data_IF_276071841740
#
_entry.id   IF_276071841740
#
_cell.length_a   1.000
_cell.length_b   1.000
_cell.length_c   1.000
_cell.angle_alpha   90.00
_cell.angle_beta   90.00
_cell.angle_gamma   90.00
#
_symmetry.space_group_name_H-M   'P 1'
#
loop_
_entity.id
_entity.type
_entity.pdbx_description
1 polymer ?
#
# COMPACT_ATOMS: atom_id res chain seq x y z
N UNK A 1 -19.73 -9.19 -7.71
CA UNK A 1 -17.95 -9.17 -8.23
C UNK A 1 -17.20 -8.71 -6.79
N UNK A 2 -17.18 -9.52 -5.63
CA UNK A 2 -16.62 -9.90 -4.87
C UNK A 2 -14.92 -9.28 -4.87
N UNK A 3 -14.33 -8.32 -4.45
CA UNK A 3 -13.01 -8.04 -4.40
C UNK A 3 -12.47 -8.64 -3.16
N UNK A 4 -11.39 -9.86 -3.89
CA UNK A 4 -10.19 -10.95 -2.85
C UNK A 4 -9.33 -9.90 -1.95
N UNK A 5 -9.85 -9.36 -0.80
CA UNK A 5 -8.33 -8.33 0.00
C UNK A 5 -7.39 -8.91 -0.02
N UNK A 6 -7.28 -10.14 0.26
CA UNK A 6 -5.97 -10.49 0.60
C UNK A 6 -5.63 -12.55 0.24
N UNK A 7 -5.84 -12.54 -1.02
CA UNK A 7 -5.42 -13.71 -1.88
C UNK A 7 -4.12 -14.71 -1.85
N UNK A 8 -4.57 -15.79 -1.28
CA UNK A 8 -3.59 -16.68 -1.44
C UNK A 8 -2.48 -16.75 -2.16
N UNK A 9 -1.44 -16.98 -1.16
CA UNK A 9 -0.02 -16.93 -2.33
C UNK A 9 0.34 -15.15 -2.48
N UNK A 10 -0.32 -14.18 -2.20
CA UNK A 10 -0.17 -12.77 -3.02
C UNK A 10 0.88 -12.27 -2.14
N UNK A 11 1.17 -12.53 -1.34
CA UNK A 11 2.44 -12.13 -0.01
C UNK A 11 2.96 -13.10 0.81
N UNK A 12 2.83 -14.44 -0.19
CA UNK A 12 3.82 -15.30 0.60
C UNK A 12 5.44 -15.49 0.63
N UNK A 13 5.91 -14.31 -0.50
CA UNK A 13 7.02 -13.66 -0.20
C UNK A 13 6.95 -12.15 -0.35
N UNK A 14 8.29 -11.47 -0.45
CA UNK A 14 8.29 -10.41 -0.97
C UNK A 14 8.62 -9.86 -2.42
N UNK A 15 8.60 -10.58 -3.20
CA UNK A 15 8.37 -10.31 -5.06
C UNK A 15 7.61 -9.34 -5.68
N UNK A 16 5.98 -10.08 -5.41
CA UNK A 16 5.02 -8.72 -5.33
C UNK A 16 5.00 -7.72 -4.78
N UNK A 17 5.24 -7.43 -3.79
CA UNK A 17 5.76 -5.96 -3.01
C UNK A 17 7.06 -5.35 -3.64
N UNK A 18 7.91 -5.74 -3.27
CA UNK A 18 9.36 -5.20 -4.07
C UNK A 18 8.65 -4.92 -5.53
N UNK A 19 8.24 -5.83 -6.48
CA UNK A 19 8.04 -5.47 -7.74
C UNK A 19 7.05 -4.00 -7.83
N UNK A 20 6.23 -4.01 -7.09
CA UNK A 20 5.39 -2.42 -6.69
C UNK A 20 6.00 -1.25 -6.31
N UNK A 21 6.94 -1.96 -5.44
CA UNK A 21 8.12 -0.40 -4.61
C UNK A 21 8.84 -0.01 -5.38
N UNK A 22 9.33 -0.93 -6.52
CA UNK A 22 10.16 -0.38 -7.88
C UNK A 22 9.49 0.30 -8.52
N UNK A 23 8.27 0.61 -8.65
CA UNK A 23 8.12 1.50 -9.89
C UNK A 23 8.01 2.72 -9.19
N UNK A 24 7.88 3.26 -7.71
CA UNK A 24 7.95 4.43 -7.22
C UNK A 24 9.51 5.24 -7.21
N UNK A 25 10.54 4.01 -7.89
CA UNK A 25 12.30 4.60 -8.18
C UNK A 25 11.80 5.89 -9.62
N UNK A 26 10.76 5.28 -10.24
CA UNK A 26 10.82 5.93 -11.30
C UNK A 26 10.42 7.07 -11.55
N UNK A 27 9.74 7.83 -9.79
CA UNK A 27 9.09 9.22 -10.01
C UNK A 27 10.13 10.13 -10.32
N UNK A 28 9.38 11.24 -10.39
CA UNK A 28 10.75 12.46 -11.17
C UNK A 28 9.54 14.00 -11.02
N UNK A 29 10.32 14.92 -10.16
CA UNK A 29 11.12 14.35 -8.89
C UNK A 29 11.31 13.15 -8.17
N UNK A 30 12.08 12.85 -7.93
CA UNK A 30 11.96 11.58 -7.12
C UNK A 30 11.02 12.07 -5.05
N UNK A 31 10.32 11.64 -4.44
CA UNK A 31 9.63 11.43 -3.65
C UNK A 31 9.64 10.61 -2.74
N UNK A 32 10.42 11.04 -1.58
CA UNK A 32 10.78 10.19 -0.30
C UNK A 32 9.36 9.97 0.61
N UNK A 33 8.37 8.65 -0.45
CA UNK A 33 7.36 8.52 0.73
C UNK A 33 7.57 8.23 2.04
N UNK A 34 8.02 7.58 2.36
CA UNK A 34 8.81 6.83 3.84
C UNK A 34 8.98 8.00 4.69
N UNK A 35 10.28 8.41 4.22
CA UNK A 35 10.43 10.06 4.61
C UNK A 35 9.29 10.62 5.08
N UNK A 36 8.71 11.39 4.09
CA UNK A 36 7.33 12.37 4.50
C UNK A 36 6.00 11.57 4.95
N UNK A 37 6.01 10.44 5.26
CA UNK A 37 5.25 9.36 6.26
C UNK A 37 5.71 9.63 7.51
N UNK A 38 6.70 9.22 7.59
CA UNK A 38 7.08 9.79 9.09
C UNK A 38 7.66 11.41 9.74
N UNK A 39 7.64 12.13 8.69
CA UNK A 39 7.26 13.51 9.55
C UNK A 39 6.19 14.05 9.91
N UNK A 40 4.95 13.39 9.14
CA UNK A 40 3.88 13.34 9.87
C UNK A 40 3.70 12.72 11.17
N UNK A 41 4.69 11.53 11.79
CA UNK A 41 4.37 10.91 13.14
C UNK A 41 4.53 12.27 14.37
N UNK A 42 5.51 13.11 13.83
CA UNK A 42 6.19 13.61 14.84
C UNK A 42 7.37 13.43 16.00
N UNK A 43 7.71 12.17 15.34
CA UNK A 43 8.64 11.55 15.96
C UNK A 43 10.13 12.39 16.90
N UNK A 44 10.26 11.93 17.65
CA UNK A 44 11.18 12.60 18.66
C UNK A 44 11.53 11.19 19.82
N UNK A 45 12.81 11.22 20.77
CA UNK A 45 13.57 10.46 21.07
C UNK A 45 12.87 9.66 21.80
N UNK A 46 13.13 8.59 22.03
CA UNK A 46 12.22 7.48 22.68
C UNK A 46 11.17 7.01 22.61
N UNK A 47 10.53 7.25 21.46
CA UNK A 47 8.96 7.08 21.25
C UNK A 47 9.08 5.65 20.92
N UNK A 48 8.02 5.13 21.52
CA UNK A 48 7.63 3.34 21.21
C UNK A 48 7.05 3.58 19.75
N UNK A 49 7.39 2.98 18.81
CA UNK A 49 6.76 2.89 17.25
C UNK A 49 6.36 1.88 17.22
N UNK A 50 4.79 1.21 16.30
CA UNK A 50 4.03 0.04 15.46
C UNK A 50 4.03 0.49 13.99
N UNK A 51 4.99 -0.27 13.46
CA UNK A 51 4.48 -0.39 11.99
C UNK A 51 3.99 -1.94 11.96
N UNK A 52 2.55 -1.46 11.87
CA UNK A 52 1.39 -2.37 11.91
C UNK A 52 0.90 -2.71 9.98
N UNK A 53 1.20 -3.89 10.19
CA UNK A 53 1.32 -4.74 8.77
C UNK A 53 2.67 -4.28 7.97
N UNK A 54 3.37 -4.31 8.71
CA UNK A 54 4.97 -3.58 8.47
C UNK A 54 5.76 -4.51 7.11
N UNK A 55 5.08 -5.42 6.05
CA UNK A 55 5.54 -5.98 5.23
C UNK A 55 6.77 -6.65 5.33
N UNK A 56 7.51 -6.03 4.19
CA UNK A 56 9.14 -6.24 3.83
C UNK A 56 9.95 -5.41 5.00
N UNK A 57 9.61 -4.49 5.35
CA UNK A 57 9.81 -4.07 7.07
C UNK A 57 10.47 -2.51 5.84
N UNK A 58 10.04 -1.75 4.96
CA UNK A 58 10.30 -0.44 4.77
C UNK A 58 10.45 0.63 5.72
N UNK A 59 9.87 0.17 6.52
CA UNK A 59 9.52 1.82 7.23
C UNK A 59 9.96 1.16 8.39
N UNK A 60 10.56 0.19 8.97
CA UNK A 60 10.96 -0.25 10.09
C UNK A 60 12.67 0.53 9.53
N UNK A 61 12.75 -0.17 8.69
CA UNK A 61 14.26 0.54 7.68
C UNK A 61 14.53 1.92 7.77
N UNK A 62 13.06 3.10 7.69
CA UNK A 62 12.98 3.91 7.55
C UNK A 62 13.69 4.85 9.19
N UNK A 63 13.18 3.90 10.01
CA UNK A 63 12.60 4.35 11.38
C UNK A 63 14.07 3.93 12.12
N UNK A 64 15.29 3.16 11.40
CA UNK A 64 16.32 2.60 12.09
C UNK A 64 17.13 4.73 11.92
N UNK A 65 16.78 5.31 11.23
CA UNK A 65 17.88 6.55 10.96
C UNK A 65 17.35 7.58 12.31
N UNK A 66 15.79 6.88 13.11
CA UNK A 66 15.47 8.01 14.33
C UNK A 66 15.65 7.11 15.78
N UNK A 67 15.81 7.96 17.06
CA UNK A 67 16.29 7.62 18.10
C UNK A 67 15.23 6.98 18.69
N UNK A 68 14.32 6.32 18.23
CA UNK A 68 12.80 5.08 18.94
C UNK A 68 13.06 4.05 18.64
N UNK A 69 12.09 3.58 19.66
CA UNK A 69 11.75 1.75 19.56
C UNK A 69 10.92 1.35 18.99
N UNK A 70 11.34 0.98 17.48
CA UNK A 70 10.50 0.49 16.74
C UNK A 70 10.69 -1.04 16.56
N UNK A 71 8.90 -1.71 16.61
CA UNK A 71 8.38 -2.99 16.01
C UNK A 71 7.77 -2.82 14.83
N UNK A 72 7.86 -4.09 14.53
CA UNK A 72 6.33 -4.53 13.29
C UNK A 72 5.96 -5.64 13.74
N UNK A 73 4.67 -5.73 13.07
CA UNK A 73 3.84 -7.02 12.98
C UNK A 73 3.11 -7.35 11.49
N UNK A 74 3.19 -8.17 11.30
CA UNK A 74 2.42 -8.74 9.61
C UNK A 74 1.81 -9.91 10.18
N UNK A 75 1.04 -10.56 9.70
CA UNK A 75 -0.35 -11.09 9.19
C UNK A 75 1.21 -12.24 8.34
N UNK A 76 1.70 -12.02 7.45
CA UNK A 76 2.55 -12.93 6.81
C UNK A 76 3.93 -13.12 6.88
N UNK A 77 4.37 -14.56 7.62
CA UNK A 77 5.00 -14.99 8.06
C UNK A 77 6.65 -15.04 6.65
N UNK A 78 6.30 -15.02 5.33
CA UNK A 78 7.00 -15.03 4.16
C UNK A 78 7.58 -13.41 4.47
N UNK A 79 6.53 -12.03 4.42
CA UNK A 79 7.39 -10.67 4.54
C UNK A 79 7.72 -10.70 5.69
N UNK A 80 7.45 -11.19 6.90
CA UNK A 80 8.18 -11.04 8.29
C UNK A 80 9.92 -11.55 7.89
N UNK A 81 9.81 -12.61 7.05
CA UNK A 81 11.34 -13.25 6.87
C UNK A 81 12.34 -12.34 6.34
N UNK A 82 11.41 -11.27 4.93
CA UNK A 82 12.46 -9.87 4.08
C UNK A 82 12.06 -9.32 5.00
N UNK A 83 11.67 -8.51 6.17
CA UNK A 83 11.95 -7.25 6.99
C UNK A 83 13.13 -7.27 7.59
N UNK A 84 13.76 -7.87 8.19
CA UNK A 84 15.01 -7.57 8.47
C UNK A 84 15.29 -6.94 9.69
N UNK A 85 14.17 -7.16 10.83
CA UNK A 85 14.13 -6.26 11.99
C UNK A 85 14.08 -7.36 13.17
N UNK A 86 14.68 -6.81 14.40
CA UNK A 86 14.70 -7.78 15.30
C UNK A 86 13.45 -7.56 16.28
N UNK A 87 12.59 -7.04 16.40
CA UNK A 87 10.90 -6.92 17.08
C UNK A 87 10.23 -7.33 15.77
N UNK A 88 10.07 -7.94 15.71
CA UNK A 88 8.93 -8.81 14.92
C UNK A 88 8.03 -9.63 15.42
N UNK A 89 7.00 -9.72 15.02
CA UNK A 89 5.67 -10.53 15.37
C UNK A 89 4.73 -10.73 14.52
N UNK A 90 4.71 -11.81 14.34
CA UNK A 90 3.37 -12.46 13.38
C UNK A 90 2.03 -12.32 13.92
N UNK A 91 1.08 -11.33 13.59
CA UNK A 91 0.09 -11.32 14.06
C UNK A 91 -1.22 -10.76 13.32
N UNK A 92 -2.84 -10.91 13.61
CA UNK A 92 -3.42 -10.00 12.79
C UNK A 92 -3.86 -8.54 13.72
N UNK A 93 -3.83 -7.94 12.92
CA UNK A 93 -4.11 -6.41 13.15
C UNK A 93 -5.32 -5.97 13.84
N UNK A 94 -6.45 -6.89 13.38
CA UNK A 94 -7.68 -7.20 13.81
C UNK A 94 -7.44 -7.61 15.52
N UNK A 95 -6.57 -8.25 16.20
CA UNK A 95 -6.12 -8.54 17.10
C UNK A 95 -5.02 -8.37 17.65
N UNK A 96 -4.70 -7.18 18.05
CA UNK A 96 -3.09 -7.34 18.20
C UNK A 96 -2.75 -8.06 19.96
N UNK A 97 -2.00 -8.25 20.01
CA UNK A 97 -1.15 -9.11 21.30
C UNK A 97 -0.50 -7.92 22.05
N UNK A 98 -0.41 -6.78 22.15
CA UNK A 98 -0.16 -5.79 22.79
C UNK A 98 -0.98 -5.36 24.10
N UNK A 99 -0.58 -4.75 24.90
CA UNK A 99 -1.69 -4.08 25.78
C UNK A 99 -2.22 -3.10 25.72
N UNK A 100 -2.74 -2.21 25.84
CA UNK A 100 -3.58 -0.73 25.85
C UNK A 100 -2.39 -0.25 26.13
N UNK A 101 -1.88 1.65 25.17
CA UNK A 101 -1.43 2.21 25.79
C UNK A 101 0.02 1.53 25.64
N UNK A 102 0.96 0.96 24.76
CA UNK A 102 1.75 0.02 24.42
C UNK A 102 2.89 1.11 23.89
N UNK A 103 1.76 1.73 22.49
CA UNK A 103 2.90 2.86 21.68
C UNK A 103 2.59 4.14 21.88
N UNK A 104 3.54 4.80 21.06
CA UNK A 104 3.02 6.76 21.48
C UNK A 104 2.85 6.88 19.59
N UNK A 105 3.10 5.94 18.61
CA UNK A 105 2.79 6.41 17.62
C UNK A 105 2.63 4.53 16.54
N UNK A 106 1.73 4.45 15.71
CA UNK A 106 1.61 3.47 15.13
C UNK A 106 1.27 4.25 13.45
N UNK A 107 1.90 2.75 13.08
CA UNK A 107 1.80 3.34 11.54
C UNK A 107 1.20 2.09 10.89
N UNK A 108 -0.04 2.69 9.92
CA UNK A 108 -1.19 1.65 9.33
C UNK A 108 -0.58 1.67 8.04
N UNK A 109 0.93 1.69 6.97
CA UNK A 109 0.56 1.69 5.48
C UNK A 109 0.25 0.65 4.60
N UNK A 110 -0.54 1.41 3.67
CA UNK A 110 -0.93 1.26 2.36
C UNK A 110 -1.46 -1.24 3.14
N UNK A 111 -2.27 -1.06 3.93
CA UNK A 111 -2.24 -2.37 4.74
C UNK A 111 -3.95 -2.61 4.96
N UNK A 112 -4.72 -1.40 5.36
CA UNK A 112 -5.80 -1.87 5.95
C UNK A 112 -7.08 -2.16 5.00
N UNK A 113 -6.40 -2.18 3.60
CA UNK A 113 -7.75 -2.38 2.47
C UNK A 113 -7.31 -3.97 2.08
N UNK A 114 -6.37 -4.61 2.84
CA UNK A 114 -6.44 -5.91 3.18
C UNK A 114 -7.16 -6.58 4.09
N UNK A 115 -7.59 -6.01 5.45
CA UNK A 115 -7.93 -6.35 6.42
C UNK A 115 -9.26 -6.63 6.46
N UNK A 116 -10.30 -7.95 6.23
CA UNK A 116 -11.78 -7.71 6.64
C UNK A 116 -12.29 -7.03 7.11
N UNK A 117 -11.68 -7.00 8.46
CA UNK A 117 -12.79 -6.91 9.27
C UNK A 117 -12.09 -5.30 10.13
N UNK A 118 -12.19 -4.27 9.56
CA UNK A 118 -11.25 -3.09 9.15
C UNK A 118 -11.56 -2.19 10.55
N UNK A 119 -12.98 -2.49 11.01
CA UNK A 119 -13.53 -2.18 12.07
C UNK A 119 -12.71 -2.42 13.71
N UNK A 120 -12.70 -3.36 13.55
CA UNK A 120 -11.51 -4.31 14.92
C UNK A 120 -10.41 -3.97 14.22
N UNK A 121 -9.46 -3.80 13.36
CA UNK A 121 -8.11 -3.48 13.29
C UNK A 121 -8.04 -1.78 13.45
N UNK A 122 -9.19 -0.88 13.35
CA UNK A 122 -9.13 0.79 13.80
C UNK A 122 -9.22 0.45 15.15
N UNK A 123 -9.93 -0.38 15.76
CA UNK A 123 -10.03 0.06 17.19
C UNK A 123 -9.07 -0.73 18.05
N UNK A 124 -8.02 -1.40 17.30
CA UNK A 124 -7.05 -2.35 17.65
C UNK A 124 -5.87 -1.05 17.50
N UNK A 125 -5.63 -0.56 16.52
CA UNK A 125 -4.93 0.21 16.14
C UNK A 125 -5.28 1.64 17.15
N UNK A 126 -6.08 1.79 17.50
CA UNK A 126 -6.77 2.80 18.52
C UNK A 126 -6.09 2.24 19.85
N UNK A 127 -6.60 1.04 20.39
CA UNK A 127 -6.46 0.93 22.12
C UNK A 127 -4.99 0.54 22.54
N UNK A 128 -3.88 0.33 21.40
CA UNK A 128 -2.92 0.09 21.48
C UNK A 128 -1.80 1.53 21.49
N UNK A 129 -2.44 2.31 21.61
CA UNK A 129 -2.08 3.80 21.53
C UNK A 129 -2.14 4.53 22.98
N UNK A 130 -1.06 5.05 23.50
CA UNK A 130 -1.17 5.79 24.53
C UNK A 130 -2.21 7.09 24.85
N UNK A 131 -2.92 7.32 25.38
CA UNK A 131 -3.47 8.76 25.36
C UNK A 131 -2.45 9.99 24.68
N UNK A 132 -3.22 10.58 23.42
CA UNK A 132 -2.51 10.95 22.63
C UNK A 132 -1.46 11.11 22.27
N UNK A 133 -1.22 9.42 21.84
CA UNK A 133 -0.78 8.68 20.84
C UNK A 133 -1.10 9.03 19.01
N UNK A 134 -0.23 8.96 18.09
CA UNK A 134 -0.91 9.51 16.88
C UNK A 134 -0.90 7.55 15.87
N UNK A 135 -1.81 7.61 15.27
CA UNK A 135 -1.57 6.69 14.11
C UNK A 135 -1.97 7.36 12.81
N UNK A 136 -1.04 6.89 11.71
CA UNK A 136 -0.40 7.65 10.57
C UNK A 136 -1.01 6.32 9.85
N UNK A 137 -2.41 6.72 9.36
CA UNK A 137 -2.98 5.55 8.24
C UNK A 137 -2.42 6.13 6.72
N UNK A 138 -1.76 5.20 5.67
CA UNK A 138 -1.88 5.90 4.67
C UNK A 138 -2.83 4.75 3.65
N UNK A 139 -3.43 5.12 2.65
CA UNK A 139 -3.88 4.83 1.49
C UNK A 139 -3.62 5.29 -0.03
N UNK A 140 -4.25 4.58 -0.88
CA UNK A 140 -3.97 5.31 -1.93
C UNK A 140 -6.27 5.67 -2.80
N UNK A 141 -6.07 6.90 -3.06
CA UNK A 141 -7.48 7.37 -3.69
C UNK A 141 -7.96 6.51 -5.35
N UNK A 142 -8.95 7.10 -5.82
CA UNK A 142 -8.85 5.89 -7.03
C UNK A 142 -8.94 6.84 -8.20
N UNK A 143 -8.08 7.49 -8.43
CA UNK A 143 -7.06 7.88 -9.86
C UNK A 143 -5.78 7.16 -9.81
N UNK A 144 -5.41 6.98 -8.59
CA UNK A 144 -4.48 6.14 -8.49
C UNK A 144 -3.60 4.51 -9.69
N UNK A 145 -2.77 5.08 -10.16
CA UNK A 145 -2.43 4.49 -11.65
C UNK A 145 -3.68 4.39 -12.33
N UNK A 146 -4.46 5.20 -12.77
CA UNK A 146 -5.64 5.38 -13.73
C UNK A 146 -5.08 4.73 -15.04
N UNK A 147 -4.31 5.42 -15.32
CA UNK A 147 -3.77 5.30 -16.78
C UNK A 147 -3.41 3.57 -16.94
N UNK A 148 -2.29 2.99 -16.69
CA UNK A 148 -2.26 1.79 -16.37
C UNK A 148 -3.08 0.93 -16.19
N UNK A 149 -4.04 0.69 -14.82
CA UNK A 149 -5.21 0.41 -15.12
C UNK A 149 -6.24 0.14 -16.30
N UNK A 150 -6.39 1.39 -16.92
CA UNK A 150 -6.83 1.24 -18.33
C UNK A 150 -6.22 0.85 -19.31
N UNK A 151 -5.14 0.18 -19.39
CA UNK A 151 -4.37 -0.70 -20.10
C UNK A 151 -4.86 -2.21 -19.98
N UNK A 152 -5.11 -2.40 -18.79
CA UNK A 152 -5.32 -3.79 -17.97
C UNK A 152 -6.52 -3.76 -18.79
N UNK A 153 -7.63 -3.24 -18.31
CA UNK A 153 -8.99 -3.02 -18.71
C UNK A 153 -9.40 -3.32 -20.12
N UNK A 154 -8.46 -2.55 -20.62
CA UNK A 154 -8.85 -2.57 -22.43
C UNK A 154 -7.97 -3.88 -22.54
N UNK A 155 -6.98 -4.72 -22.50
CA UNK A 155 -6.86 -5.93 -22.71
C UNK A 155 -7.82 -6.97 -22.15
N UNK A 156 -8.26 -6.97 -20.88
CA UNK A 156 -9.34 -7.81 -20.48
C UNK A 156 -10.55 -8.14 -21.40
N UNK A 157 -11.37 -6.83 -22.10
CA UNK A 157 -12.56 -6.34 -22.49
C UNK A 157 -12.50 -7.17 -24.08
N UNK A 158 -11.45 -7.31 -24.33
CA UNK A 158 -11.01 -7.92 -25.65
C UNK A 158 -11.97 -9.56 -25.64
N UNK A 159 -11.94 -10.27 -24.01
CA UNK A 159 -12.40 -11.52 -24.23
C UNK A 159 -13.62 -11.55 -22.97
N UNK A 160 -13.20 -10.47 -22.26
CA UNK A 160 -14.73 -10.16 -21.27
C UNK A 160 -15.75 -8.57 -21.44
N UNK A 161 -16.04 -8.55 -22.26
CA UNK A 161 -17.23 -7.35 -22.54
C UNK A 161 -17.86 -6.95 -20.95
N UNK A 162 -17.35 -5.79 -20.50
CA UNK A 162 -18.44 -5.39 -19.33
C UNK A 162 -17.54 -5.28 -17.88
N UNK A 163 -16.25 -6.33 -18.39
CA UNK A 163 -15.57 -6.67 -17.07
C UNK A 163 -14.76 -5.35 -16.86
N UNK A 164 -14.86 -4.70 -15.09
CA UNK A 164 -14.20 -3.67 -14.94
C UNK A 164 -13.58 -3.88 -13.77
N UNK A 165 -11.89 -3.44 -14.03
CA UNK A 165 -11.03 -3.56 -12.35
C UNK A 165 -11.40 -2.69 -11.07
N UNK A 166 -11.75 -3.46 -10.25
CA UNK A 166 -11.97 -2.95 -8.84
C UNK A 166 -10.94 -3.60 -8.15
N UNK A 167 -10.11 -2.21 -7.90
CA UNK A 167 -8.76 -2.14 -6.85
C UNK A 167 -8.77 -2.32 -5.81
N UNK A 168 -7.97 -3.15 -5.22
CA UNK A 168 -7.76 -4.09 -3.84
C UNK A 168 -8.37 -2.75 -3.16
N UNK A 169 -7.87 -1.49 -3.42
CA UNK A 169 -7.99 -0.54 -2.12
C UNK A 169 -9.18 0.12 -2.37
N UNK A 170 -10.49 -0.12 -3.22
CA UNK A 170 -11.51 0.36 -2.91
C UNK A 170 -12.13 0.35 -1.78
N UNK A 171 -11.85 -0.60 -0.57
CA UNK A 171 -12.20 -1.39 0.43
C UNK A 171 -11.85 -0.17 1.28
N UNK A 172 -10.74 0.36 1.24
CA UNK A 172 -9.99 1.38 2.51
C UNK A 172 -9.18 2.68 1.16
N UNK A 173 -10.10 2.99 0.90
CA UNK A 173 -9.55 4.24 -0.25
C UNK A 173 -9.26 5.83 0.67
N UNK A 174 -8.79 6.54 -0.16
CA UNK A 174 -8.85 8.05 -0.03
C UNK A 174 -10.11 8.76 0.72
N UNK A 175 -10.99 8.33 -0.19
CA UNK A 175 -12.34 8.67 -0.46
C UNK A 175 -13.33 7.90 1.04
N UNK A 176 -12.80 7.31 0.95
CA UNK A 176 -13.88 6.37 2.60
C UNK A 176 -12.87 6.71 3.49
N UNK A 177 -11.70 6.54 4.14
CA UNK A 177 -10.90 6.21 4.73
C UNK A 177 -11.02 7.31 6.25
N UNK A 178 -11.17 8.53 5.94
CA UNK A 178 -11.73 9.29 7.12
C UNK A 178 -12.88 8.53 7.77
N UNK A 179 -13.90 8.25 7.17
CA UNK A 179 -14.47 7.92 8.04
C UNK A 179 -14.92 6.89 8.50
N UNK A 180 -14.19 5.68 7.88
CA UNK A 180 -13.45 4.58 8.59
C UNK A 180 -13.01 4.77 10.11
N UNK A 181 -11.87 5.27 10.02
CA UNK A 181 -11.15 5.82 11.13
C UNK A 181 -11.36 7.01 11.99
N UNK A 182 -12.55 7.49 12.25
CA UNK A 182 -13.25 8.32 12.54
C UNK A 182 -14.50 7.27 14.02
N UNK A 183 -14.36 6.37 13.71
CA UNK A 183 -14.85 5.21 14.01
C UNK A 183 -14.27 4.82 15.50
N UNK A 184 -13.29 5.22 15.71
CA UNK A 184 -12.35 5.26 16.82
C UNK A 184 -11.38 6.30 17.17
N UNK A 185 -10.97 6.96 16.10
CA UNK A 185 -10.39 8.44 16.46
C UNK A 185 -11.46 9.21 16.89
N UNK A 186 -11.11 10.51 17.73
CA UNK A 186 -11.59 11.48 17.99
C UNK A 186 -11.49 12.64 16.95
N UNK A 187 -10.29 12.68 16.38
CA UNK A 187 -9.55 13.62 15.05
C UNK A 187 -9.15 12.73 14.23
N UNK A 188 -9.20 13.06 12.73
CA UNK A 188 -8.97 12.11 11.22
C UNK A 188 -8.78 13.61 10.04
N UNK A 189 -7.27 14.12 10.13
CA UNK A 189 -6.59 14.45 8.88
C UNK A 189 -6.25 14.18 7.66
N UNK A 190 -7.09 14.70 7.01
CA UNK A 190 -6.43 13.76 5.52
C UNK A 190 -5.22 14.97 5.23
N UNK A 191 -4.25 14.13 4.78
CA UNK A 191 -2.96 15.36 4.53
C UNK A 191 -2.45 14.66 3.36
N UNK A 192 -2.48 15.04 1.95
CA UNK A 192 -1.99 14.77 0.69
C UNK A 192 -0.79 15.31 0.64
N UNK A 193 0.93 14.69 -0.36
CA UNK A 193 2.13 15.76 -0.78
C UNK A 193 1.32 16.51 -1.67
N UNK A 194 2.09 17.87 -1.39
CA UNK A 194 2.42 18.76 -2.41
C UNK A 194 3.07 18.63 -3.22
N UNK A 195 2.27 18.36 -4.66
CA UNK A 195 3.18 18.45 -5.55
C UNK A 195 3.78 16.65 -5.55
N UNK A 196 2.72 15.59 -5.55
CA UNK A 196 3.37 14.42 -6.22
C UNK A 196 3.77 14.25 -7.52
N UNK A 197 4.93 13.96 -7.48
CA UNK A 197 5.80 13.77 -8.64
C UNK A 197 4.92 12.32 -9.30
N UNK A 198 4.99 12.41 -10.92
CA UNK A 198 4.30 11.31 -11.75
C UNK A 198 5.84 10.03 -12.26
N UNK A 199 5.69 8.93 -12.26
CA UNK A 199 6.40 7.86 -12.46
C UNK A 199 6.49 8.08 -14.10
N UNK A 200 7.80 8.08 -14.26
CA UNK A 200 8.07 8.37 -15.49
C UNK A 200 8.58 7.34 -15.75
N UNK A 201 8.26 6.33 -17.07
CA UNK A 201 8.40 5.16 -17.48
C UNK A 201 9.13 5.12 -18.35
N UNK A 202 10.46 4.86 -19.13
CA UNK A 202 11.20 4.52 -19.76
C UNK A 202 11.75 2.81 -20.41
N UNK A 203 10.78 2.39 -19.55
CA UNK A 203 10.94 0.83 -19.79
C UNK A 203 9.63 -0.16 -19.76
N UNK A 204 9.20 -0.09 -20.74
CA UNK A 204 7.78 -0.77 -20.36
C UNK A 204 7.98 -2.09 -19.82
N UNK A 205 8.68 -3.00 -19.55
CA UNK A 205 9.22 -3.91 -18.69
C UNK A 205 9.19 -3.40 -17.08
N UNK A 206 9.06 -2.56 -16.74
CA UNK A 206 8.69 -1.85 -15.07
C UNK A 206 7.25 -1.93 -15.20
N UNK A 207 6.51 -1.36 -15.85
CA UNK A 207 4.92 -1.63 -15.86
C UNK A 207 4.46 -3.18 -15.92
N UNK A 208 5.48 -3.98 -16.67
CA UNK A 208 4.64 -5.21 -17.32
C UNK A 208 4.80 -5.84 -15.71
N UNK A 209 6.04 -5.53 -14.73
CA UNK A 209 6.14 -6.34 -13.69
C UNK A 209 5.51 -6.15 -12.34
N UNK A 210 4.91 -4.63 -12.76
CA UNK A 210 3.88 -4.11 -11.73
C UNK A 210 2.82 -4.77 -12.17
N UNK A 211 1.95 -4.87 -13.11
CA UNK A 211 0.68 -5.58 -13.58
C UNK A 211 1.23 -6.92 -13.36
N UNK A 212 2.33 -7.68 -13.30
CA UNK A 212 2.17 -9.01 -13.23
C UNK A 212 2.13 -9.29 -11.52
N UNK A 213 2.07 -8.60 -10.81
CA UNK A 213 2.20 -8.51 -9.48
C UNK A 213 0.97 -8.08 -9.31
N UNK A 214 -0.09 -7.97 -10.01
CA UNK A 214 -1.45 -8.24 -10.45
C UNK A 214 -2.23 -9.49 -10.48
N UNK A 215 -1.90 -10.41 -10.30
CA UNK A 215 -1.84 -12.26 -10.66
C UNK A 215 -3.07 -12.66 -10.46
N UNK A 216 -2.57 -12.40 -8.80
CA UNK A 216 -3.41 -13.32 -7.21
C UNK A 216 -4.67 -12.70 -7.41
N UNK A 217 -4.40 -11.10 -7.54
CA UNK A 217 -5.98 -10.67 -7.29
C UNK A 217 -6.92 -10.75 -8.53
N UNK A 218 -6.37 -10.92 -9.67
CA UNK A 218 -7.33 -10.21 -10.38
C UNK A 218 -7.55 -11.84 -12.01
N UNK A 219 -6.51 -12.79 -12.00
CA UNK A 219 -6.54 -13.92 -12.75
C UNK A 219 -8.15 -15.15 -12.76
N UNK A 220 -8.45 -14.94 -11.43
CA UNK A 220 -9.15 -16.17 -11.13
C UNK A 220 -10.96 -15.25 -12.05
N UNK A 221 -10.72 -13.85 -11.75
CA UNK A 221 -12.10 -13.41 -12.69
C UNK A 221 -12.16 -12.99 -14.25
N UNK A 222 -11.11 -13.88 -14.68
CA UNK A 222 -10.87 -13.12 -16.10
C UNK A 222 -10.74 -14.97 -16.80
N UNK A 223 -11.28 -15.12 -18.14
CA UNK A 223 -10.92 -16.24 -18.49
C UNK A 223 -9.48 -16.53 -18.96
N UNK A 224 -9.09 -15.20 -19.75
CA UNK A 224 -7.32 -15.09 -20.05
C UNK A 224 -6.81 -15.04 -19.08
N UNK A 225 -5.45 -15.71 -19.92
CA UNK A 225 -4.39 -16.23 -18.81
C UNK A 225 -3.60 -14.57 -18.30
N UNK A 226 -3.15 -14.18 -17.08
CA UNK A 226 -3.02 -13.17 -16.84
C UNK A 226 -1.85 -12.74 -17.44
N UNK A 227 -0.47 -13.45 -18.10
CA UNK A 227 0.87 -13.23 -18.77
C UNK A 227 0.06 -12.84 -20.13
N UNK A 228 -0.48 -12.88 -20.48
CA UNK A 228 -1.20 -12.71 -21.75
C UNK A 228 -1.77 -10.61 -21.94
N UNK A 229 -2.43 -10.71 -20.29
CA UNK A 229 -3.04 -9.10 -20.35
C UNK A 229 -1.39 -8.44 -19.70
N UNK A 230 -0.57 -8.78 -19.14
CA UNK A 230 0.53 -8.70 -18.89
C UNK A 230 1.76 -8.19 -20.28
N UNK A 231 1.34 -9.09 -21.27
CA UNK A 231 1.82 -8.96 -22.25
C UNK A 231 1.26 -8.03 -23.52
N UNK A 232 0.12 -7.68 -23.43
CA UNK A 232 -0.50 -6.64 -23.97
C UNK A 232 -0.02 -5.42 -23.81
N UNK A 233 -0.42 -4.98 -22.03
CA UNK A 233 -0.06 -4.10 -21.42
C UNK A 233 1.45 -3.50 -21.42
N UNK A 234 2.63 -4.59 -22.10
CA UNK A 234 3.92 -4.12 -22.07
C UNK A 234 4.09 -3.32 -23.60
N UNK A 235 3.34 -4.36 -24.17
CA UNK A 235 3.11 -3.52 -26.28
C UNK A 235 2.30 -2.07 -25.94
N UNK A 236 1.06 -2.19 -25.12
CA UNK A 236 0.87 -0.77 -25.16
C UNK A 236 1.37 0.67 -24.65
N UNK A 237 2.68 -0.14 -23.83
CA UNK A 237 3.22 0.62 -22.59
C UNK A 237 4.44 0.94 -23.69
N UNK A 238 5.19 -0.16 -24.24
CA UNK A 238 5.89 0.47 -25.47
C UNK A 238 6.04 1.43 -26.65
N UNK A 239 4.62 1.14 -26.93
CA UNK A 239 4.16 2.18 -27.95
C UNK A 239 3.92 3.30 -27.53
N UNK A 240 3.46 3.79 -26.54
CA UNK A 240 3.31 4.89 -26.11
C UNK A 240 5.02 5.78 -25.56
N UNK A 241 5.54 4.92 -25.13
CA UNK A 241 7.42 5.27 -24.89
C UNK A 241 8.17 5.53 -26.84
N UNK A 242 8.10 4.57 -27.91
CA UNK A 242 8.07 5.10 -29.02
C UNK A 242 8.27 6.07 -29.57
N UNK A 243 6.22 6.65 -29.12
CA UNK A 243 5.74 8.09 -30.07
C UNK A 243 6.31 9.15 -29.15
N UNK A 244 6.28 8.79 -27.53
CA UNK A 244 5.94 10.36 -26.82
C UNK A 244 7.50 10.03 -25.81
N UNK A 245 8.53 8.94 -25.56
CA UNK A 245 9.54 9.24 -25.33
C UNK A 245 9.33 8.47 -24.07
N UNK A 246 8.32 8.34 -23.38
CA UNK A 246 7.90 7.53 -22.09
C UNK A 246 6.16 7.69 -21.53
N UNK A 247 6.24 6.36 -21.00
CA UNK A 247 4.63 6.39 -20.32
C UNK A 247 4.50 6.84 -19.37
N UNK A 248 3.98 7.84 -18.72
CA UNK A 248 3.28 8.73 -17.33
C UNK A 248 2.25 8.06 -16.61
N UNK A 249 2.48 7.63 -15.15
CA UNK A 249 1.42 7.41 -14.71
C UNK A 249 1.25 8.54 -13.24
N UNK A 250 0.56 8.78 -12.62
CA UNK A 250 0.38 9.44 -11.25
C UNK A 250 -0.21 8.40 -10.23
N UNK A 251 0.38 8.81 -9.20
CA UNK A 251 -0.16 8.54 -7.39
C UNK A 251 -1.39 8.89 -7.43
N UNK A 252 -1.92 8.90 -6.29
CA UNK A 252 -3.46 8.91 -5.71
C UNK A 252 -2.73 8.85 -4.30
N UNK A 253 -1.79 9.55 -3.45
CA UNK A 253 -1.37 9.17 -2.27
C UNK A 253 -2.41 10.21 -1.06
N UNK A 254 -2.51 9.16 0.07
CA UNK A 254 -3.32 10.06 1.47
C UNK A 254 -2.85 9.25 2.40
N UNK A 255 -2.22 10.18 3.27
CA UNK A 255 -1.97 9.78 4.61
C UNK A 255 -3.15 10.79 5.61
N UNK A 256 -3.62 9.70 6.73
CA UNK A 256 -4.64 10.23 7.73
C UNK A 256 -3.59 10.40 9.21
N UNK A 257 -3.65 11.67 9.60
CA UNK A 257 -2.94 11.48 11.22
C UNK A 257 -4.53 11.04 12.26
N UNK A 258 -4.45 10.58 12.85
CA UNK A 258 -5.74 9.94 13.87
C UNK A 258 -4.88 10.42 14.40
N UNK A 259 -5.76 11.00 15.85
CA UNK A 259 -5.81 11.06 17.40
C UNK A 259 -6.94 10.49 18.04
#
# INVERSE_FOLDING_TARGET
MVVVLNPPGQYADDRNLSARQRLWQYQTPFFDIAGWVLSLAGLSPGLRVLDAGCGNGEYLRALAGHPVQAAGCDLSMGMLRSAGHRALLNADIAALPFRDGTFDVVLAVHMLYHVPDRHAAVRELRRVLVPGGVCIAVTNGGRHLRSLRSLVERSVRTAAPGWQMRPATEAFAAENAAAQLGAAFESVTCIRPAGEAPVVIRDATVAAEYVASWATFYQDQITRPWPEVVQDVRQAVQAVIDDEGAFVVSGDLAAFVCR
#
